data_IF_693074781498
#
_entry.id   IF_693074781498
#
_cell.length_a   1.000
_cell.length_b   1.000
_cell.length_c   1.000
_cell.angle_alpha   90.00
_cell.angle_beta   90.00
_cell.angle_gamma   90.00
#
_symmetry.space_group_name_H-M   'P 1'
#
loop_
_entity.id
_entity.type
_entity.pdbx_description
1 polymer ?
#
# COMPACT_ATOMS: atom_id res chain seq x y z
N UNK A 1 28.51 47.25 27.30
CA UNK A 1 27.58 46.83 26.39
C UNK A 1 27.94 45.43 26.23
N UNK A 2 26.57 44.74 26.85
CA UNK A 2 27.02 42.90 26.58
C UNK A 2 25.48 42.82 25.70
N UNK A 3 26.16 42.18 24.60
CA UNK A 3 25.04 41.36 23.83
C UNK A 3 24.36 40.06 24.40
N UNK A 4 23.09 40.27 23.87
CA UNK A 4 22.38 39.24 24.51
C UNK A 4 22.49 38.14 23.56
N UNK A 5 22.86 36.72 23.74
CA UNK A 5 22.53 35.90 22.80
C UNK A 5 21.51 34.88 22.31
N UNK A 6 21.64 34.80 20.75
CA UNK A 6 20.34 34.95 20.04
C UNK A 6 19.93 33.52 20.35
N UNK A 7 18.43 33.09 19.69
CA UNK A 7 17.43 32.02 20.36
C UNK A 7 17.91 31.20 19.99
N UNK A 8 18.64 30.18 20.43
CA UNK A 8 18.86 28.38 19.88
C UNK A 8 18.52 27.56 20.15
N UNK A 9 17.57 27.27 20.68
CA UNK A 9 16.65 26.57 21.19
C UNK A 9 15.27 26.18 19.83
N UNK A 10 14.94 26.84 18.97
CA UNK A 10 13.89 26.44 18.08
C UNK A 10 14.54 25.39 16.65
N UNK A 11 15.54 25.79 16.71
CA UNK A 11 16.54 24.73 15.31
C UNK A 11 16.73 23.43 15.98
N UNK A 12 17.26 23.66 17.44
CA UNK A 12 17.55 22.43 18.08
C UNK A 12 16.39 21.37 18.29
N UNK A 13 15.04 21.98 18.18
CA UNK A 13 13.97 21.19 18.64
C UNK A 13 13.10 20.76 17.22
N UNK A 14 13.39 21.58 16.13
CA UNK A 14 13.19 21.17 14.52
C UNK A 14 14.44 19.96 14.63
N UNK A 15 15.26 19.82 14.71
CA UNK A 15 16.41 18.90 14.29
C UNK A 15 16.40 17.00 15.48
N UNK A 16 15.91 17.58 16.42
CA UNK A 16 15.25 16.71 17.01
C UNK A 16 14.24 15.85 16.75
N UNK A 17 13.11 16.80 16.35
CA UNK A 17 12.02 16.33 15.92
C UNK A 17 12.13 15.33 14.55
N UNK A 18 13.16 15.58 13.59
CA UNK A 18 13.08 15.55 12.44
C UNK A 18 14.11 14.21 12.49
N UNK A 19 14.85 14.01 13.56
CA UNK A 19 15.33 12.75 13.81
C UNK A 19 14.72 11.82 14.46
N UNK A 20 14.12 12.28 15.09
CA UNK A 20 13.06 11.40 16.03
C UNK A 20 11.89 10.52 15.02
N UNK A 21 11.34 11.60 13.34
CA UNK A 21 10.43 11.13 12.75
C UNK A 21 11.29 10.02 11.71
N UNK A 22 12.44 10.87 11.26
CA UNK A 22 13.33 9.33 10.43
C UNK A 22 13.44 7.96 11.40
N UNK A 23 13.71 8.36 12.44
CA UNK A 23 14.01 7.05 13.17
C UNK A 23 13.06 6.12 12.84
N UNK A 24 11.87 6.77 13.66
CA UNK A 24 10.55 6.07 13.59
C UNK A 24 10.09 5.50 12.09
N UNK A 25 10.39 6.18 11.15
CA UNK A 25 10.16 5.89 9.66
C UNK A 25 10.94 4.69 9.42
N UNK A 26 12.07 4.67 9.40
CA UNK A 26 12.97 3.71 9.51
C UNK A 26 12.72 2.54 9.97
N UNK A 27 12.11 2.41 11.38
CA UNK A 27 11.40 1.57 12.41
C UNK A 27 10.17 0.78 11.86
N UNK A 28 9.19 1.56 11.17
CA UNK A 28 7.78 1.17 10.15
C UNK A 28 8.26 0.66 9.42
N UNK A 29 9.10 1.11 8.63
CA UNK A 29 9.68 0.15 7.22
C UNK A 29 10.32 -1.03 7.60
N UNK A 30 10.95 -1.27 8.53
CA UNK A 30 11.20 -2.45 8.62
C UNK A 30 9.86 -3.11 9.51
N UNK A 31 9.76 -3.23 10.38
CA UNK A 31 8.34 -3.81 10.52
C UNK A 31 7.11 -4.00 9.35
N UNK A 32 7.13 -3.26 9.00
CA UNK A 32 6.31 -3.82 7.32
C UNK A 32 6.90 -4.69 6.45
N UNK A 33 8.40 -4.85 6.01
CA UNK A 33 9.28 -5.75 5.94
C UNK A 33 9.51 -7.22 6.19
N UNK A 34 9.51 -7.03 7.70
CA UNK A 34 8.93 -8.46 8.59
C UNK A 34 7.53 -8.82 8.20
N UNK A 35 6.44 -8.48 8.69
CA UNK A 35 5.18 -8.27 8.37
C UNK A 35 4.96 -9.74 6.99
N UNK A 36 5.73 -8.72 5.78
CA UNK A 36 5.87 -9.10 3.88
C UNK A 36 6.63 -10.59 4.21
N UNK A 37 7.41 -10.73 4.78
CA UNK A 37 8.35 -12.22 5.05
C UNK A 37 7.22 -12.97 6.17
N UNK A 38 6.67 -12.86 6.90
CA UNK A 38 5.60 -13.63 7.43
C UNK A 38 4.82 -14.06 7.44
N UNK A 39 3.93 -13.30 6.22
CA UNK A 39 3.08 -13.49 5.47
C UNK A 39 3.48 -14.33 4.05
N UNK A 40 4.71 -14.03 3.20
CA UNK A 40 5.01 -15.10 2.53
C UNK A 40 5.16 -16.36 3.48
N UNK A 41 5.92 -16.95 4.46
CA UNK A 41 6.00 -18.06 5.23
C UNK A 41 4.35 -18.58 5.41
N UNK A 42 3.53 -17.97 5.53
CA UNK A 42 2.27 -18.22 6.07
C UNK A 42 1.61 -19.08 5.03
N UNK A 43 1.21 -18.24 3.71
CA UNK A 43 1.30 -18.70 2.56
C UNK A 43 1.89 -19.73 2.01
N UNK A 44 2.78 -19.92 2.21
CA UNK A 44 3.83 -21.17 1.69
C UNK A 44 3.33 -22.26 2.86
N UNK A 45 3.35 -22.45 4.11
CA UNK A 45 2.38 -23.13 5.05
C UNK A 45 1.24 -23.93 4.27
N UNK A 46 0.30 -22.60 4.66
CA UNK A 46 -1.23 -22.93 4.20
C UNK A 46 -1.70 -22.72 3.24
N UNK A 47 -1.33 -23.48 2.33
CA UNK A 47 -1.71 -23.45 0.94
C UNK A 47 -3.17 -23.65 0.28
N UNK A 48 -3.86 -23.44 1.04
CA UNK A 48 -5.23 -23.08 0.81
C UNK A 48 -6.60 -21.93 0.63
N UNK A 49 -5.37 -20.77 0.83
CA UNK A 49 -5.58 -19.86 0.46
C UNK A 49 -5.25 -19.52 -1.46
N UNK A 50 -3.90 -20.02 -1.26
CA UNK A 50 -3.25 -20.30 -2.79
C UNK A 50 -3.64 -20.68 -3.94
N UNK A 51 -4.40 -21.86 -3.41
CA UNK A 51 -4.71 -23.33 -4.05
C UNK A 51 -6.11 -23.14 -4.94
N UNK A 52 -7.04 -22.16 -4.69
CA UNK A 52 -7.99 -21.45 -4.98
C UNK A 52 -8.10 -21.64 -7.19
N UNK A 53 -8.61 -22.31 -7.67
CA UNK A 53 -8.53 -21.98 -9.27
C UNK A 53 -8.39 -19.85 -9.56
N UNK A 54 -8.11 -19.83 -10.59
CA UNK A 54 -8.16 -18.22 -10.93
C UNK A 54 -9.62 -18.23 -11.77
N UNK A 55 -10.63 -18.99 -11.76
CA UNK A 55 -11.98 -18.66 -11.78
C UNK A 55 -12.27 -18.20 -10.83
N UNK A 56 -12.54 -18.45 -8.98
CA UNK A 56 -13.02 -19.04 -8.61
C UNK A 56 -12.70 -17.42 -7.37
N UNK A 57 -10.66 -17.18 -8.25
CA UNK A 57 -10.61 -15.66 -7.67
C UNK A 57 -11.24 -14.76 -8.14
N UNK A 58 -11.57 -14.96 -9.62
CA UNK A 58 -11.90 -14.46 -10.17
C UNK A 58 -13.74 -13.80 -9.93
N UNK A 59 -14.14 -14.94 -9.65
CA UNK A 59 -15.52 -14.50 -8.61
C UNK A 59 -15.61 -13.55 -7.43
N UNK A 60 -14.03 -14.33 -6.42
CA UNK A 60 -14.42 -13.24 -5.40
C UNK A 60 -14.27 -12.14 -5.84
N UNK A 61 -13.21 -11.86 -6.63
CA UNK A 61 -13.51 -10.36 -6.94
C UNK A 61 -14.35 -9.24 -7.14
N UNK A 62 -14.66 -10.10 -8.15
CA UNK A 62 -16.30 -9.43 -8.87
C UNK A 62 -17.31 -9.49 -7.44
N UNK A 63 -17.09 -10.55 -6.92
CA UNK A 63 -18.37 -9.94 -5.27
C UNK A 63 -17.08 -8.71 -4.74
N UNK A 64 -16.26 -8.74 -4.51
CA UNK A 64 -15.52 -7.45 -4.11
C UNK A 64 -15.77 -6.13 -4.84
N UNK A 65 -15.89 -6.25 -6.12
CA UNK A 65 -15.97 -5.31 -6.77
C UNK A 65 -17.35 -4.88 -7.00
N UNK A 66 -18.42 -5.16 -7.04
CA UNK A 66 -19.99 -5.41 -7.10
C UNK A 66 -19.83 -4.13 -5.81
N UNK A 67 -20.13 -2.90 -6.16
CA UNK A 67 -20.53 -1.99 -5.62
C UNK A 67 -21.80 -1.93 -4.83
N UNK A 68 -22.30 -2.97 -4.13
CA UNK A 68 -23.84 -2.75 -3.62
C UNK A 68 -23.37 -1.57 -2.48
N UNK A 69 -24.09 -0.33 -2.62
CA UNK A 69 -24.19 0.59 -1.59
C UNK A 69 -24.44 0.61 -0.51
N UNK A 70 -23.37 0.14 0.69
CA UNK A 70 -23.36 0.66 1.77
C UNK A 70 -22.75 -0.40 2.84
N UNK A 71 -22.09 -1.41 1.78
CA UNK A 71 -21.60 -2.66 2.63
C UNK A 71 -19.81 -3.02 2.32
N UNK A 72 -19.36 -2.22 1.41
CA UNK A 72 -18.17 -2.63 0.64
C UNK A 72 -17.04 -1.65 -0.50
N UNK A 73 -15.95 -1.25 0.46
CA UNK A 73 -14.98 0.09 -0.25
C UNK A 73 -14.25 -0.66 -1.10
N UNK A 74 -13.22 0.12 -2.24
CA UNK A 74 -12.59 -0.05 -2.94
C UNK A 74 -11.35 -0.80 -2.00
N UNK A 75 -11.19 -0.23 -0.81
CA UNK A 75 -9.97 -1.10 -0.23
C UNK A 75 -10.20 -2.41 0.37
N UNK A 76 -11.15 -3.32 -0.12
CA UNK A 76 -11.69 -4.58 0.08
C UNK A 76 -10.92 -5.09 -0.96
N UNK A 77 -11.12 -4.86 -2.08
CA UNK A 77 -10.87 -5.44 -3.82
C UNK A 77 -9.05 -4.99 -3.55
N UNK A 78 -8.54 -4.41 -2.93
CA UNK A 78 -7.03 -3.85 -3.36
C UNK A 78 -6.46 -4.67 -2.10
N UNK A 79 -7.39 -5.13 -0.91
CA UNK A 79 -6.38 -5.98 0.41
C UNK A 79 -6.56 -7.31 0.04
N UNK A 80 -7.66 -7.88 -1.05
CA UNK A 80 -7.52 -9.49 -1.61
C UNK A 80 -6.43 -9.55 -2.55
N UNK A 81 -6.31 -8.38 -3.02
CA UNK A 81 -5.12 -8.29 -4.34
C UNK A 81 -3.48 -8.36 -3.41
N UNK A 82 -3.46 -8.20 -2.37
CA UNK A 82 -2.49 -8.23 -1.17
C UNK A 82 -2.11 -9.12 -0.70
N UNK A 83 -2.85 -10.11 -0.67
CA UNK A 83 -2.43 -11.69 -0.14
C UNK A 83 -1.43 -12.29 -0.75
N UNK A 84 -1.41 -12.78 -1.89
CA UNK A 84 -0.39 -13.21 -2.26
C UNK A 84 -0.40 -12.48 -4.07
N UNK A 85 0.92 -12.95 -4.58
CA UNK A 85 1.14 -12.99 -6.17
C UNK A 85 0.04 -13.24 -6.92
N UNK A 86 -0.58 -14.66 -6.57
CA UNK A 86 -1.38 -15.04 -7.15
C UNK A 86 -2.62 -14.60 -7.59
N UNK A 87 -2.80 -13.94 -6.11
CA UNK A 87 -4.45 -13.45 -6.19
C UNK A 87 -3.75 -12.05 -6.32
N UNK A 88 -3.01 -11.52 -6.82
CA UNK A 88 -2.47 -9.92 -7.33
C UNK A 88 -2.97 -10.16 -8.85
N UNK A 89 -2.03 -11.76 -10.07
CA UNK A 89 -2.17 -11.35 -11.00
C UNK A 89 -3.19 -12.05 -11.60
N UNK A 90 -4.16 -12.63 -10.38
CA UNK A 90 -5.28 -12.64 -11.16
C UNK A 90 -6.25 -11.73 -11.17
N UNK A 91 -6.21 -10.74 -9.80
CA UNK A 91 -6.96 -9.81 -9.74
C UNK A 91 -6.35 -8.46 -10.90
N UNK A 92 -5.28 -8.09 -10.94
CA UNK A 92 -4.94 -7.77 -12.44
C UNK A 92 -4.93 -8.00 -13.27
N UNK A 93 -5.20 -9.38 -13.91
CA UNK A 93 -5.54 -10.10 -15.55
C UNK A 93 -6.89 -9.91 -15.83
N UNK A 94 -7.76 -9.34 -15.21
CA UNK A 94 -9.08 -9.77 -15.39
C UNK A 94 -9.68 -8.26 -15.55
N UNK A 95 -9.55 -7.69 -17.09
CA UNK A 95 -9.85 -6.78 -17.48
C UNK A 95 -11.04 -5.63 -17.15
N UNK A 96 -11.95 -6.48 -16.53
CA UNK A 96 -13.34 -6.03 -16.31
C UNK A 96 -13.34 -5.15 -14.81
N UNK A 97 -12.38 -5.37 -14.29
CA UNK A 97 -12.17 -4.87 -12.61
C UNK A 97 -11.56 -3.52 -12.89
N UNK A 98 -10.35 -2.96 -13.98
CA UNK A 98 -10.53 -1.50 -13.80
C UNK A 98 -11.02 -1.05 -15.29
N UNK A 99 -12.14 -1.32 -15.41
CA UNK A 99 -13.62 -0.45 -16.01
C UNK A 99 -13.56 1.20 -15.17
N UNK A 100 -12.75 0.85 -13.89
CA UNK A 100 -13.37 1.81 -13.19
C UNK A 100 -12.43 2.07 -12.14
N UNK A 101 -11.35 3.43 -11.97
CA UNK A 101 -10.26 3.49 -11.50
C UNK A 101 -10.73 4.60 -10.44
N UNK A 102 -10.96 4.40 -8.85
CA UNK A 102 -11.37 5.93 -8.03
C UNK A 102 -10.55 6.21 -7.98
N UNK A 103 -9.64 7.42 -8.74
CA UNK A 103 -9.01 8.35 -8.33
C UNK A 103 -9.40 9.42 -7.28
N UNK A 104 -9.43 8.73 -6.08
CA UNK A 104 -9.73 9.60 -4.98
C UNK A 104 -8.93 10.04 -3.84
N UNK A 105 -7.48 9.45 -4.36
CA UNK A 105 -6.15 10.04 -3.50
C UNK A 105 -5.17 10.59 -4.31
N UNK A 106 -5.06 12.11 -4.45
CA UNK A 106 -4.11 12.61 -5.38
C UNK A 106 -2.26 12.31 -5.43
N UNK A 107 -2.45 12.48 -4.13
CA UNK A 107 -0.43 11.73 -3.93
C UNK A 107 -0.73 10.28 -4.42
N UNK A 108 -1.32 9.28 -4.64
CA UNK A 108 -1.37 7.92 -5.19
C UNK A 108 -1.24 7.94 -6.54
N UNK A 109 -2.22 8.96 -7.48
CA UNK A 109 -2.26 9.10 -8.44
C UNK A 109 -0.80 10.09 -8.82
N UNK A 110 -0.19 10.85 -8.16
CA UNK A 110 0.76 11.28 -8.63
C UNK A 110 2.22 10.84 -8.31
N UNK A 111 2.48 9.76 -7.98
CA UNK A 111 3.22 8.74 -7.62
C UNK A 111 2.80 8.10 -8.65
N UNK A 112 1.92 7.35 -9.33
CA UNK A 112 1.48 6.53 -10.57
C UNK A 112 1.89 6.75 -11.97
N UNK A 113 1.47 8.75 -11.71
CA UNK A 113 1.57 9.20 -13.39
C UNK A 113 3.65 9.61 -12.64
N UNK A 114 3.79 9.48 -12.17
CA UNK A 114 5.92 9.85 -12.03
C UNK A 114 6.58 8.11 -12.26
N UNK A 115 5.74 7.37 -11.61
CA UNK A 115 6.55 6.02 -11.99
C UNK A 115 6.15 5.35 -13.96
N UNK A 116 4.88 5.55 -13.92
CA UNK A 116 4.77 5.55 -15.13
C UNK A 116 5.35 6.42 -16.22
N UNK A 117 6.01 7.37 -15.99
CA UNK A 117 6.59 8.74 -17.04
C UNK A 117 7.80 7.90 -18.09
N UNK A 118 8.50 7.37 -17.27
CA UNK A 118 9.85 6.43 -18.10
C UNK A 118 9.50 5.17 -19.13
N UNK A 119 7.86 4.87 -18.97
CA UNK A 119 7.51 3.71 -19.22
C UNK A 119 6.85 3.84 -20.96
N UNK A 120 7.10 3.00 -22.45
CA UNK A 120 6.95 3.20 -23.24
C UNK A 120 5.47 3.08 -23.12
N UNK A 121 4.58 3.93 -24.52
CA UNK A 121 3.48 3.72 -25.05
C UNK A 121 3.01 2.12 -25.46
#
# INVERSE_FOLDING_TARGET
MVQAPPPQAPLAVHTFLQKQCDTRRAMIEALEAEITTLNGIHNAVFPHVTSLPSEMLAEIFSYLNNHHPGQRTTSDFSNAMAVCKKWRNVGCGVARFWTRIPLHNPNLLMASLERSRSLPL
#
